data_IF_819394272874
#
_entry.id   IF_819394272874
#
_cell.length_a   1.000
_cell.length_b   1.000
_cell.length_c   1.000
_cell.angle_alpha   90.00
_cell.angle_beta   90.00
_cell.angle_gamma   90.00
#
_symmetry.space_group_name_H-M   'P 1'
#
loop_
_entity.id
_entity.type
_entity.pdbx_description
1 polymer ?
#
# COMPACT_ATOMS: atom_id res chain seq x y z
N UNK A 1 10.03 -4.31 -20.59
CA UNK A 1 9.04 -5.61 -21.24
C UNK A 1 8.24 -5.92 -20.06
N UNK A 2 8.64 -5.84 -18.79
CA UNK A 2 7.73 -6.07 -17.64
C UNK A 2 6.97 -5.14 -17.68
N UNK A 3 6.83 -3.97 -17.60
CA UNK A 3 5.63 -2.97 -17.37
C UNK A 3 5.01 -3.30 -18.50
N UNK A 4 5.05 -3.68 -19.75
CA UNK A 4 3.88 -3.49 -20.56
C UNK A 4 3.25 -4.83 -20.73
N UNK A 5 3.25 -6.09 -19.60
CA UNK A 5 2.21 -6.98 -19.21
C UNK A 5 1.09 -6.70 -18.62
N UNK A 6 1.17 -5.60 -17.24
CA UNK A 6 0.18 -5.19 -17.19
C UNK A 6 -0.63 -3.99 -17.73
N UNK A 7 -0.14 -3.73 -19.07
CA UNK A 7 -1.25 -2.71 -19.84
C UNK A 7 -2.11 -3.96 -20.83
N UNK A 8 -1.57 -5.09 -21.22
CA UNK A 8 -2.58 -5.73 -21.95
C UNK A 8 -3.87 -5.84 -21.27
N UNK A 9 -5.07 -5.12 -20.89
CA UNK A 9 -5.91 -5.43 -20.43
C UNK A 9 -6.70 -5.47 -21.77
N UNK A 10 -8.29 -6.64 -21.91
CA UNK A 10 -8.78 -6.30 -23.08
C UNK A 10 -9.87 -5.25 -23.41
N UNK A 11 -9.91 -4.63 -24.61
CA UNK A 11 -9.96 -3.55 -24.70
C UNK A 11 -11.71 -3.65 -24.70
N UNK A 12 -12.16 -4.51 -25.17
CA UNK A 12 -13.10 -4.85 -25.32
C UNK A 12 -13.82 -4.58 -23.93
N UNK A 13 -13.20 -5.27 -22.49
CA UNK A 13 -13.73 -4.88 -21.43
C UNK A 13 -13.48 -3.93 -20.69
N UNK A 14 -12.64 -3.32 -21.20
CA UNK A 14 -12.59 -1.40 -20.62
C UNK A 14 -13.78 -0.73 -21.24
N UNK A 15 -14.25 -0.75 -22.30
CA UNK A 15 -15.75 -0.10 -22.12
C UNK A 15 -16.60 -0.56 -22.10
N UNK A 16 -16.83 -1.87 -21.52
CA UNK A 16 -17.78 -2.71 -20.60
C UNK A 16 -17.68 -2.46 -19.38
N UNK A 17 -16.67 -2.20 -18.59
CA UNK A 17 -16.35 -1.98 -17.43
C UNK A 17 -17.08 -0.47 -17.13
N UNK A 18 -17.01 0.62 -18.25
CA UNK A 18 -17.91 1.47 -18.08
C UNK A 18 -19.52 1.49 -18.09
N UNK A 19 -19.95 -0.18 -18.61
CA UNK A 19 -21.51 0.21 -18.58
C UNK A 19 -22.19 1.09 -17.83
N UNK A 20 -21.41 0.87 -15.85
CA UNK A 20 -21.84 1.56 -14.99
C UNK A 20 -21.45 3.16 -14.63
N UNK A 21 -20.33 2.92 -15.43
CA UNK A 21 -19.76 4.28 -15.11
C UNK A 21 -20.19 5.77 -15.85
N UNK A 22 -20.56 6.77 -14.85
CA UNK A 22 -21.22 8.14 -15.04
C UNK A 22 -23.05 7.91 -15.25
N UNK A 23 -23.26 6.45 -15.03
CA UNK A 23 -24.86 6.20 -14.64
C UNK A 23 -25.17 5.63 -12.96
N UNK A 24 -26.04 6.87 -12.31
CA UNK A 24 -25.99 6.25 -10.51
C UNK A 24 -27.40 5.55 -11.12
N UNK A 25 -28.01 4.72 -12.04
CA UNK A 25 -29.19 3.92 -11.40
C UNK A 25 -28.96 2.89 -12.27
N UNK A 26 -27.68 2.32 -12.67
CA UNK A 26 -26.76 1.43 -13.47
C UNK A 26 -26.33 0.57 -12.38
N UNK A 27 -26.73 -0.58 -11.90
CA UNK A 27 -26.15 -1.77 -11.41
C UNK A 27 -24.86 -2.36 -12.09
N UNK A 28 -23.67 -2.39 -11.04
CA UNK A 28 -22.49 -3.35 -11.81
C UNK A 28 -22.39 -4.28 -12.33
N UNK A 29 -23.74 -5.01 -12.35
CA UNK A 29 -24.34 -6.41 -12.78
C UNK A 29 -24.44 -6.41 -14.08
N UNK A 30 -24.39 -5.15 -14.66
CA UNK A 30 -24.38 -5.01 -16.21
C UNK A 30 -22.73 -5.73 -16.93
N UNK A 31 -21.95 -6.15 -15.64
CA UNK A 31 -20.43 -6.27 -15.95
C UNK A 31 -20.22 -7.92 -16.17
N UNK A 32 -21.24 -8.80 -15.21
CA UNK A 32 -21.43 -10.23 -14.98
C UNK A 32 -21.42 -10.80 -16.19
N UNK A 33 -22.85 -10.36 -17.29
CA UNK A 33 -22.56 -11.44 -18.40
C UNK A 33 -21.84 -11.53 -19.62
N UNK A 34 -21.30 -10.24 -19.63
CA UNK A 34 -20.09 -10.06 -20.49
C UNK A 34 -18.66 -10.82 -20.55
N UNK A 35 -18.33 -10.92 -19.06
CA UNK A 35 -17.43 -11.39 -18.71
C UNK A 35 -16.83 -12.73 -19.29
N UNK A 36 -18.31 -13.32 -19.67
CA UNK A 36 -17.94 -14.94 -19.90
C UNK A 36 -17.81 -15.19 -21.29
N UNK A 37 -18.29 -14.10 -22.44
CA UNK A 37 -17.96 -14.47 -23.30
C UNK A 37 -16.41 -14.01 -24.38
N UNK A 38 -16.23 -12.98 -23.97
CA UNK A 38 -14.98 -12.55 -24.73
C UNK A 38 -14.20 -13.44 -24.88
N UNK A 39 -13.39 -13.84 -26.03
CA UNK A 39 -12.01 -14.51 -26.27
C UNK A 39 -10.43 -13.40 -25.72
N UNK A 40 -9.58 -14.46 -25.34
CA UNK A 40 -8.08 -13.07 -24.75
C UNK A 40 -7.61 -12.56 -26.03
N UNK A 41 -8.46 -11.46 -26.87
CA UNK A 41 -7.23 -10.61 -27.81
C UNK A 41 -6.87 -9.45 -26.36
N UNK A 42 -5.83 -9.64 -26.58
CA UNK A 42 -4.76 -8.61 -26.03
C UNK A 42 -4.94 -7.53 -26.99
N UNK A 43 -5.15 -5.98 -26.25
CA UNK A 43 -4.97 -4.92 -26.96
C UNK A 43 -4.40 -3.85 -26.13
N UNK A 44 -4.05 -2.97 -26.76
CA UNK A 44 -2.89 -2.27 -26.60
C UNK A 44 -3.20 -1.01 -25.52
N UNK A 45 -3.72 -0.82 -24.28
CA UNK A 45 -4.37 -0.21 -23.71
C UNK A 45 -3.57 1.38 -23.74
N UNK A 46 -4.08 2.50 -24.04
CA UNK A 46 -3.53 3.91 -23.34
C UNK A 46 -3.40 4.15 -22.07
N UNK A 47 -4.41 3.39 -21.25
CA UNK A 47 -4.61 3.91 -19.90
C UNK A 47 -3.79 2.90 -18.87
N UNK A 48 -2.05 3.06 -18.96
CA UNK A 48 -1.37 2.43 -18.40
C UNK A 48 -0.32 3.54 -18.01
N UNK A 49 0.22 3.11 -16.94
CA UNK A 49 1.08 4.18 -15.97
C UNK A 49 2.67 4.90 -16.72
N UNK A 50 2.87 4.84 -18.00
CA UNK A 50 3.61 4.63 -19.09
C UNK A 50 3.99 6.23 -19.10
N UNK A 51 3.14 7.25 -18.09
CA UNK A 51 4.07 8.79 -18.05
C UNK A 51 4.79 8.81 -16.37
N UNK A 52 4.57 7.75 -15.71
CA UNK A 52 5.64 7.12 -14.52
C UNK A 52 4.61 8.81 -13.33
N UNK A 53 3.15 8.10 -13.54
CA UNK A 53 2.24 9.17 -12.51
C UNK A 53 2.13 8.09 -10.96
N UNK A 54 2.82 7.21 -11.33
CA UNK A 54 2.66 6.52 -9.94
C UNK A 54 3.47 5.37 -10.04
N UNK A 55 4.34 5.19 -8.79
CA UNK A 55 5.56 4.13 -8.33
C UNK A 55 5.59 3.32 -9.15
N UNK A 56 6.32 2.75 -9.30
CA UNK A 56 6.51 1.36 -10.12
C UNK A 56 6.78 0.10 -9.09
N UNK A 57 6.79 -0.03 -7.92
CA UNK A 57 7.11 -0.65 -7.29
C UNK A 57 5.65 -1.83 -6.82
N UNK A 58 4.48 -1.22 -6.17
CA UNK A 58 3.48 -2.25 -6.95
C UNK A 58 3.45 -2.56 -8.20
N UNK A 59 3.28 -2.44 -9.05
CA UNK A 59 3.02 -3.20 -10.07
C UNK A 59 4.29 -3.99 -10.29
N UNK A 60 5.33 -4.27 -10.39
CA UNK A 60 6.83 -4.62 -10.63
C UNK A 60 6.77 -6.18 -9.54
N UNK A 61 5.79 -6.27 -8.03
CA UNK A 61 5.35 -7.23 -7.26
C UNK A 61 4.44 -7.49 -7.95
N UNK A 62 3.38 -7.15 -8.38
CA UNK A 62 2.36 -7.94 -8.52
C UNK A 62 2.11 -8.08 -10.19
N UNK A 63 3.00 -8.26 -11.02
CA UNK A 63 3.83 -8.59 -12.01
C UNK A 63 4.27 -10.25 -12.13
N UNK A 64 4.21 -10.27 -11.17
CA UNK A 64 4.91 -11.57 -10.79
C UNK A 64 3.94 -13.06 -10.47
N UNK A 65 2.89 -12.49 -9.94
CA UNK A 65 1.04 -13.10 -9.86
C UNK A 65 0.40 -12.72 -11.05
N UNK A 66 0.66 -12.41 -12.49
CA UNK A 66 0.47 -11.99 -13.42
C UNK A 66 0.34 -14.11 -14.44
N UNK A 67 -0.68 -13.88 -14.97
CA UNK A 67 -0.47 -15.46 -15.65
C UNK A 67 -1.77 -15.39 -16.80
N UNK A 68 -1.40 -16.40 -17.69
CA UNK A 68 -2.60 -16.12 -19.08
C UNK A 68 -4.12 -16.35 -18.53
N UNK A 69 -4.49 -17.06 -17.53
CA UNK A 69 -5.84 -16.68 -16.76
C UNK A 69 -5.81 -15.48 -15.74
N UNK A 70 -7.09 -14.26 -16.36
CA UNK A 70 -7.12 -13.28 -15.72
C UNK A 70 -7.89 -12.99 -14.37
N UNK A 71 -8.65 -14.04 -14.24
CA UNK A 71 -9.19 -14.58 -13.37
C UNK A 71 -7.84 -15.04 -12.19
N UNK A 72 -7.59 -16.19 -12.61
CA UNK A 72 -6.24 -16.28 -11.77
C UNK A 72 -5.65 -15.43 -11.16
N UNK A 73 -4.79 -14.34 -11.85
CA UNK A 73 -3.92 -13.28 -11.77
C UNK A 73 -5.09 -12.30 -10.35
N UNK A 74 -6.10 -12.23 -11.00
CA UNK A 74 -6.79 -11.20 -10.03
C UNK A 74 -6.73 -11.43 -8.63
N UNK A 75 -7.38 -13.38 -8.66
CA UNK A 75 -7.87 -13.91 -6.98
C UNK A 75 -6.23 -13.69 -6.32
N UNK A 76 -5.46 -14.19 -7.49
CA UNK A 76 -3.84 -14.68 -7.04
C UNK A 76 -3.59 -13.44 -6.05
N UNK A 77 -3.68 -11.93 -6.85
CA UNK A 77 -3.28 -10.77 -6.38
C UNK A 77 -4.17 -10.18 -4.98
N UNK A 78 -5.49 -10.52 -5.11
CA UNK A 78 -6.33 -10.00 -4.12
C UNK A 78 -5.60 -10.61 -2.94
N UNK A 79 -5.79 -12.14 -2.83
CA UNK A 79 -5.44 -13.15 -1.67
C UNK A 79 -3.84 -12.71 -1.61
N UNK A 80 -2.97 -12.70 -1.97
CA UNK A 80 -1.52 -11.92 -1.76
C UNK A 80 -1.73 -10.60 -0.94
N UNK A 81 -2.40 -9.87 -1.33
CA UNK A 81 -2.42 -8.74 -0.87
C UNK A 81 -3.07 -8.17 0.75
N UNK A 82 -4.15 -9.61 0.74
CA UNK A 82 -5.25 -9.54 1.89
C UNK A 82 -4.24 -10.39 2.86
N UNK A 83 -3.10 -10.98 2.61
CA UNK A 83 -2.40 -11.89 2.95
C UNK A 83 -1.42 -11.22 3.83
N UNK A 84 -0.49 -10.37 3.03
CA UNK A 84 0.40 -9.70 3.44
C UNK A 84 0.09 -8.91 4.61
N UNK A 85 -0.93 -8.13 4.23
CA UNK A 85 -1.60 -6.91 5.10
C UNK A 85 -1.90 -8.08 6.57
N UNK A 86 -2.32 -8.64 6.20
CA UNK A 86 -2.60 -9.25 7.51
C UNK A 86 -1.43 -10.15 8.56
N UNK A 87 -0.69 -10.83 7.66
CA UNK A 87 1.01 -11.40 8.55
C UNK A 87 1.37 -9.65 8.96
N UNK A 88 1.41 -8.54 8.11
CA UNK A 88 2.33 -7.91 8.86
C UNK A 88 1.23 -6.84 9.72
N UNK A 89 -0.04 -6.79 9.75
CA UNK A 89 -0.36 -6.77 11.35
C UNK A 89 -0.53 -7.39 12.06
N UNK A 90 -0.46 -8.81 12.07
CA UNK A 90 -0.04 -9.48 13.17
C UNK A 90 1.10 -9.45 13.61
N UNK A 91 2.37 -9.91 12.88
CA UNK A 91 3.62 -9.79 12.83
C UNK A 91 3.85 -8.78 13.95
N UNK A 92 3.73 -7.19 13.20
CA UNK A 92 3.21 -6.05 14.52
C UNK A 92 3.38 -6.59 15.90
N UNK A 93 1.86 -6.77 15.73
CA UNK A 93 0.51 -6.70 16.73
C UNK A 93 1.78 -7.81 17.99
N UNK A 94 2.51 -8.71 17.37
CA UNK A 94 3.20 -9.46 18.17
C UNK A 94 4.60 -9.06 19.00
N UNK A 95 5.39 -8.10 17.78
CA UNK A 95 6.53 -7.45 18.40
C UNK A 95 6.23 -6.06 19.38
N UNK A 96 5.00 -5.75 19.20
CA UNK A 96 4.99 -4.83 20.25
C UNK A 96 4.56 -4.81 21.57
N UNK A 97 5.26 -3.74 22.43
CA UNK A 97 4.53 -4.28 23.88
C UNK A 97 2.87 -4.13 23.80
N UNK A 98 2.39 -4.25 24.87
CA UNK A 98 0.83 -4.30 25.71
C UNK A 98 0.44 -3.21 25.18
N UNK A 99 0.76 -1.82 25.86
CA UNK A 99 -0.05 -0.96 25.82
C UNK A 99 -0.05 -0.72 24.26
N UNK A 100 1.03 -0.65 23.31
CA UNK A 100 0.67 -0.31 22.12
C UNK A 100 0.21 -1.15 20.69
N UNK A 101 -0.19 -2.36 21.56
CA UNK A 101 -0.85 -3.04 20.63
C UNK A 101 -2.14 -2.56 20.78
N UNK A 102 -3.15 -2.90 22.17
CA UNK A 102 -4.10 -2.04 22.23
C UNK A 102 -4.34 -0.89 21.21
N UNK A 103 -3.59 -0.06 21.03
CA UNK A 103 -3.53 1.20 20.23
C UNK A 103 -3.51 1.04 18.55
N UNK A 104 -3.02 -0.08 18.72
CA UNK A 104 -2.90 -0.82 17.07
C UNK A 104 -4.24 -1.28 16.52
N UNK A 105 -4.97 -2.46 17.27
CA UNK A 105 -6.00 -2.59 17.43
C UNK A 105 -7.05 -1.76 16.82
N UNK A 106 -6.90 -0.78 18.01
CA UNK A 106 -8.05 0.58 18.00
C UNK A 106 -8.15 1.48 17.14
N UNK A 107 -6.51 1.89 16.64
CA UNK A 107 -6.44 2.22 15.00
C UNK A 107 -6.96 1.60 13.97
N UNK A 108 -6.62 0.20 13.64
CA UNK A 108 -7.07 -0.41 12.82
C UNK A 108 -8.31 -0.44 12.46
N UNK A 109 -9.44 -0.82 13.90
CA UNK A 109 -10.88 -0.62 14.24
C UNK A 109 -11.36 0.30 14.24
N UNK A 110 -10.83 1.71 13.80
CA UNK A 110 -11.75 3.01 14.23
C UNK A 110 -11.55 3.55 12.77
N UNK A 111 -9.93 3.16 12.19
CA UNK A 111 -10.01 3.29 10.62
C UNK A 111 -9.87 2.25 9.08
N UNK A 112 -10.56 1.11 9.73
CA UNK A 112 -10.85 -0.03 8.93
C UNK A 112 -12.72 0.39 8.48
N UNK A 113 -13.01 1.72 7.89
CA UNK A 113 -14.08 1.70 7.76
C UNK A 113 -14.57 1.16 6.19
N UNK A 114 -15.76 0.32 5.80
CA UNK A 114 -15.87 -0.41 4.70
C UNK A 114 -14.96 0.29 3.54
N UNK A 115 -14.51 1.08 3.15
CA UNK A 115 -13.77 1.04 1.78
C UNK A 115 -12.36 0.92 2.33
N UNK A 116 -11.55 0.81 3.72
CA UNK A 116 -10.50 -0.03 3.71
C UNK A 116 -10.63 -1.26 3.21
N UNK A 117 -11.33 -1.83 3.70
CA UNK A 117 -11.87 -3.39 4.05
C UNK A 117 -11.88 -3.91 2.26
N UNK A 118 -12.79 -2.43 1.53
CA UNK A 118 -12.49 -3.17 0.56
C UNK A 118 -11.12 -2.68 -0.73
N UNK A 119 -10.58 -1.61 -0.19
CA UNK A 119 -8.93 -1.28 -0.73
C UNK A 119 -7.82 -2.42 -0.56
N UNK A 120 -8.02 -2.80 0.55
CA UNK A 120 -6.78 -3.90 0.99
C UNK A 120 -6.85 -4.95 0.13
N UNK A 121 -7.94 -5.68 0.03
CA UNK A 121 -7.46 -6.83 -0.77
C UNK A 121 -7.84 -6.90 -2.25
N UNK A 122 -7.82 -5.41 -2.31
CA UNK A 122 -7.92 -4.79 -4.26
C UNK A 122 -6.76 -5.02 -5.10
N UNK A 123 -6.79 -5.41 -6.62
CA UNK A 123 -6.31 -4.73 -7.08
C UNK A 123 -5.84 -3.37 -7.16
N UNK A 124 -5.25 -3.16 -6.48
CA UNK A 124 -4.59 -1.37 -6.56
C UNK A 124 -3.94 -0.84 -6.00
N UNK A 125 -2.91 -0.32 -6.00
CA UNK A 125 -1.63 0.16 -5.02
C UNK A 125 -2.08 0.72 -4.31
N UNK A 126 -3.59 1.51 -3.74
CA UNK A 126 -3.70 1.94 -2.73
C UNK A 126 -4.14 1.29 -1.83
N UNK A 127 -4.03 -0.04 -1.39
CA UNK A 127 -4.39 -1.16 -0.50
C UNK A 127 -2.76 -1.05 0.31
N UNK A 128 -1.10 -1.22 -0.88
CA UNK A 128 -0.10 -0.54 -0.11
C UNK A 128 -0.23 0.48 0.81
N UNK A 129 -1.06 1.85 0.45
CA UNK A 129 -0.42 2.64 1.00
C UNK A 129 -1.10 2.72 1.98
N UNK A 130 -2.94 2.09 2.09
CA UNK A 130 -3.24 2.08 3.35
C UNK A 130 -2.86 1.19 4.39
N UNK A 131 -1.85 0.19 3.88
CA UNK A 131 -1.11 -0.52 5.04
C UNK A 131 0.02 -0.04 5.30
N UNK A 132 0.80 0.61 4.76
CA UNK A 132 1.77 1.89 5.47
C UNK A 132 1.55 2.68 6.07
N UNK A 133 0.40 3.23 5.86
CA UNK A 133 -0.22 4.20 7.00
C UNK A 133 -0.67 3.80 8.22
N UNK A 134 -1.16 1.95 8.19
CA UNK A 134 -1.34 1.60 9.41
C UNK A 134 -0.71 1.10 10.08
N UNK A 135 0.59 0.85 9.38
CA UNK A 135 1.36 -0.14 10.18
C UNK A 135 3.32 1.30 10.50
N UNK A 136 3.08 1.83 9.86
CA UNK A 136 4.07 2.49 10.03
C UNK A 136 4.60 3.53 11.47
N UNK A 137 3.55 4.03 11.86
CA UNK A 137 3.49 4.46 12.60
C UNK A 137 3.56 3.81 14.23
N UNK A 138 2.56 3.09 14.55
CA UNK A 138 2.89 2.16 15.42
C UNK A 138 3.76 1.07 15.52
N UNK A 139 4.89 0.83 14.00
CA UNK A 139 6.28 0.30 14.36
C UNK A 139 6.88 1.51 14.59
N UNK A 140 7.10 2.49 14.35
CA UNK A 140 8.13 3.47 14.51
C UNK A 140 8.26 3.85 16.38
N UNK A 141 6.71 4.12 16.85
CA UNK A 141 6.42 4.46 18.24
C UNK A 141 7.14 2.99 18.87
N UNK A 142 7.06 1.68 18.43
CA UNK A 142 7.40 0.61 18.82
C UNK A 142 9.01 0.61 19.36
N UNK A 143 9.29 1.44 17.52
CA UNK A 143 10.74 0.95 17.78
C UNK A 143 11.35 1.90 18.80
N UNK A 144 10.78 3.25 18.34
CA UNK A 144 11.78 4.15 19.49
C UNK A 144 11.76 4.13 20.95
N UNK A 145 10.78 3.33 21.74
CA UNK A 145 10.13 3.20 22.63
C UNK A 145 10.66 1.53 23.54
N UNK A 146 11.31 0.50 22.87
CA UNK A 146 11.71 -0.79 22.89
C UNK A 146 13.02 -0.79 22.83
N UNK A 147 13.89 -1.75 23.42
CA UNK A 147 15.25 -1.86 23.13
C UNK A 147 15.63 -3.46 22.64
N UNK A 148 16.81 -3.66 22.61
CA UNK A 148 17.40 -5.09 22.11
C UNK A 148 17.00 -5.48 20.81
N UNK A 149 15.99 -6.80 20.09
CA UNK A 149 15.86 -7.41 19.27
C UNK A 149 15.13 -6.97 18.45
N UNK A 150 14.14 -6.69 19.21
CA UNK A 150 12.69 -6.20 19.57
C UNK A 150 12.47 -4.50 18.87
N UNK A 151 13.59 -3.94 19.13
CA UNK A 151 13.41 -2.62 18.94
C UNK A 151 14.08 -2.40 17.40
N UNK A 152 15.15 -3.32 17.03
CA UNK A 152 15.75 -3.88 15.33
C UNK A 152 14.50 -4.27 14.81
N UNK A 153 13.71 -5.55 14.95
CA UNK A 153 12.59 -5.79 14.25
C UNK A 153 11.41 -4.84 14.04
N UNK A 154 11.16 -4.20 15.04
CA UNK A 154 10.22 -2.88 14.40
C UNK A 154 10.69 -1.88 13.63
N UNK A 155 11.44 -1.62 13.95
CA UNK A 155 12.81 -0.53 13.00
C UNK A 155 13.09 -1.09 11.42
N UNK A 156 12.67 -2.74 11.56
CA UNK A 156 12.75 -3.37 10.22
C UNK A 156 11.45 -3.26 9.85
N UNK A 157 10.54 -3.58 9.85
CA UNK A 157 8.87 -3.06 10.07
C UNK A 157 8.73 -1.54 9.78
N UNK A 158 8.97 -0.68 10.13
CA UNK A 158 8.99 0.88 9.46
C UNK A 158 9.71 0.97 8.40
N UNK A 159 10.61 0.79 8.64
CA UNK A 159 11.28 0.76 6.70
C UNK A 159 10.38 -0.16 5.98
N UNK A 160 10.23 -1.59 6.03
CA UNK A 160 9.42 -2.32 5.15
C UNK A 160 7.78 -1.79 5.00
N UNK A 161 7.18 -1.11 5.81
CA UNK A 161 6.08 -0.19 5.36
C UNK A 161 6.58 1.21 4.66
N UNK A 162 7.48 2.00 5.36
CA UNK A 162 7.63 3.15 4.17
C UNK A 162 7.70 2.65 2.89
N UNK A 163 8.73 1.28 2.32
CA UNK A 163 9.10 0.75 0.96
C UNK A 163 7.50 0.91 0.44
N UNK A 164 6.34 -0.16 1.11
CA UNK A 164 5.58 -0.14 0.96
C UNK A 164 4.94 0.98 -0.01
N UNK A 165 4.96 1.97 1.19
CA UNK A 165 3.89 3.06 0.73
C UNK A 165 4.75 3.86 -0.64
N UNK A 166 5.93 4.15 -0.24
CA UNK A 166 6.61 5.04 -1.39
C UNK A 166 6.47 3.90 -2.58
N UNK A 167 6.58 2.88 -2.84
CA UNK A 167 6.43 1.73 -4.02
C UNK A 167 5.22 1.71 -4.45
N UNK A 168 4.28 2.26 -3.74
CA UNK A 168 2.47 2.46 -4.13
C UNK A 168 2.03 3.50 -4.71
N UNK A 169 2.14 4.61 -3.99
CA UNK A 169 1.52 6.23 -4.83
C UNK A 169 2.15 7.23 -4.05
N UNK A 170 2.56 7.95 -4.77
CA UNK A 170 3.19 9.45 -4.33
C UNK A 170 2.53 10.15 -3.66
N UNK A 171 1.41 10.32 -3.56
CA UNK A 171 0.78 10.66 -1.70
C UNK A 171 1.04 9.83 -0.94
N UNK A 172 1.47 8.86 -0.34
CA UNK A 172 1.75 7.84 0.52
C UNK A 172 3.03 8.39 1.07
N UNK A 173 3.95 9.23 0.74
CA UNK A 173 5.00 10.03 0.63
C UNK A 173 4.72 10.85 2.26
N UNK A 174 3.49 11.69 1.40
CA UNK A 174 2.90 12.95 2.55
C UNK A 174 2.85 12.00 4.05
N UNK A 175 1.94 11.06 3.99
CA UNK A 175 1.36 10.17 4.95
C UNK A 175 2.85 9.80 5.67
N UNK A 176 3.90 9.41 5.37
CA UNK A 176 4.77 8.61 5.25
C UNK A 176 5.35 9.77 6.52
N UNK A 177 5.80 10.82 5.92
CA UNK A 177 6.41 12.39 6.59
C UNK A 177 5.51 12.49 7.84
N UNK A 178 4.21 12.43 7.92
CA UNK A 178 3.37 12.89 8.97
C UNK A 178 3.24 11.67 10.24
N UNK A 179 3.47 10.84 9.98
CA UNK A 179 3.56 9.17 11.03
C UNK A 179 5.02 9.63 11.26
N UNK A 180 5.75 9.88 10.75
CA UNK A 180 7.44 9.85 11.20
C UNK A 180 7.15 10.89 12.27
N UNK A 181 6.77 11.78 11.70
CA UNK A 181 6.75 13.40 13.03
C UNK A 181 6.28 13.14 13.98
N UNK A 182 4.48 12.28 14.37
CA UNK A 182 3.97 11.44 15.21
C UNK A 182 4.45 10.92 16.24
N UNK A 183 5.47 10.24 15.26
CA UNK A 183 6.25 9.27 16.09
C UNK A 183 7.28 10.00 16.84
N UNK A 184 7.84 11.15 16.41
CA UNK A 184 8.85 11.47 17.42
C UNK A 184 8.44 12.52 18.04
N UNK A 185 7.84 12.80 17.91
CA UNK A 185 6.80 13.85 18.82
C UNK A 185 6.04 12.89 20.08
N UNK A 186 5.86 11.83 20.00
CA UNK A 186 4.79 11.08 20.86
C UNK A 186 5.65 10.53 21.54
N UNK A 187 7.25 10.41 21.32
CA UNK A 187 8.52 9.26 21.75
C UNK A 187 9.21 10.07 22.20
N UNK A 188 9.08 11.60 22.04
CA UNK A 188 10.31 12.48 22.67
C UNK A 188 10.83 12.10 24.12
N UNK A 189 12.65 11.78 23.75
CA UNK A 189 13.35 12.21 25.32
C UNK A 189 14.66 12.66 24.96
N UNK A 190 14.70 13.76 25.72
CA UNK A 190 16.19 14.39 25.81
C UNK A 190 17.24 13.88 25.98
N UNK A 191 17.61 12.72 25.38
CA UNK A 191 18.61 12.11 25.57
C UNK A 191 19.89 11.53 24.50
N UNK A 192 20.82 11.36 24.46
CA UNK A 192 21.87 11.02 23.62
C UNK A 192 21.33 9.74 22.65
N UNK A 193 20.29 8.54 23.77
CA UNK A 193 20.26 6.75 22.94
C UNK A 193 18.91 7.65 21.89
N UNK A 194 18.26 8.28 22.33
CA UNK A 194 16.99 8.78 21.55
C UNK A 194 17.49 9.53 20.43
N UNK A 195 18.40 10.76 20.59
CA UNK A 195 18.90 11.16 19.24
C UNK A 195 19.40 10.22 18.44
N UNK A 196 20.47 9.07 18.75
CA UNK A 196 20.69 7.92 17.84
C UNK A 196 19.79 7.34 17.14
N UNK A 197 18.87 7.17 17.97
CA UNK A 197 17.64 6.01 17.41
C UNK A 197 16.51 7.02 15.97
N UNK A 198 16.53 8.60 16.57
CA UNK A 198 15.39 8.72 15.98
C UNK A 198 16.53 9.07 14.38
N UNK A 199 17.91 8.80 14.25
CA UNK A 199 17.79 9.00 12.70
C UNK A 199 17.42 7.87 11.73
N UNK A 200 17.16 6.86 12.29
CA UNK A 200 16.28 6.34 11.44
C UNK A 200 15.01 6.73 10.64
N UNK A 201 14.40 6.68 11.80
CA UNK A 201 12.44 8.02 11.18
C UNK A 201 13.39 8.93 10.42
N UNK A 202 14.36 9.98 10.94
CA UNK A 202 13.95 11.13 10.17
C UNK A 202 15.00 10.73 8.76
N UNK A 203 15.73 9.80 8.42
CA UNK A 203 15.83 9.45 7.28
C UNK A 203 15.30 8.52 6.59
N UNK A 204 13.78 8.02 7.12
CA UNK A 204 12.77 7.84 6.40
C UNK A 204 12.08 8.67 5.89
N UNK A 205 12.07 10.12 6.91
CA UNK A 205 11.25 11.38 6.70
C UNK A 205 11.66 12.10 5.38
N UNK A 206 13.04 11.98 5.57
CA UNK A 206 13.79 12.65 3.89
C UNK A 206 13.70 11.77 2.86
N UNK A 207 13.86 10.58 3.15
CA UNK A 207 13.76 9.34 1.06
C UNK A 207 11.99 9.95 1.34
N UNK A 208 11.33 10.25 1.91
CA UNK A 208 9.30 9.85 1.97
C UNK A 208 9.47 11.55 0.61
N UNK A 209 10.04 12.12 1.63
CA UNK A 209 10.13 14.17 1.42
C UNK A 209 10.65 14.02 -0.16
N UNK A 210 11.90 13.70 -0.52
CA UNK A 210 12.40 13.23 -1.53
C UNK A 210 11.49 12.38 -2.93
N UNK A 211 10.89 11.58 -2.30
CA UNK A 211 9.62 10.77 -3.54
C UNK A 211 8.76 11.86 -3.64
N UNK A 212 7.97 12.66 -2.60
CA UNK A 212 7.30 13.38 -3.22
C UNK A 212 6.98 14.68 -3.66
N UNK A 213 8.34 14.90 -3.43
CA UNK A 213 8.91 16.02 -4.58
C UNK A 213 9.25 15.44 -5.92
N UNK A 214 9.22 14.91 -6.26
CA UNK A 214 10.23 13.88 -7.01
C UNK A 214 9.06 13.22 -8.10
N UNK A 215 7.98 12.62 -7.69
CA UNK A 215 6.45 12.23 -8.26
C UNK A 215 6.19 13.34 -8.81
N UNK A 216 6.22 12.82 -10.15
CA UNK A 216 5.19 14.14 -11.04
C UNK A 216 3.93 14.40 -11.19
N UNK A 217 3.18 14.35 -10.18
CA UNK A 217 2.00 14.25 -9.52
C UNK A 217 1.72 16.05 -9.75
N UNK A 218 2.51 16.93 -10.52
CA UNK A 218 2.45 18.59 -10.23
C UNK A 218 1.59 18.82 -11.46
N UNK A 219 1.05 18.28 -12.15
CA UNK A 219 0.64 18.71 -13.32
C UNK A 219 -1.18 18.44 -13.35
#
# INVERSE_FOLDING_TARGET
>A
TLVIMTAYILADKIDEAICYAHDGEQSASCQGEQFQESGYDLVDSRRVNSNGQYPTGYYFWSSFLASDNLTTSALAMRFVQAALFTVLAVGLWLLLPRPNRLALIGGIAITFVPIGMFLIPSVNPSGWAIASGALLLPALVGYLSTSGWRSVALGGFAVFAALLGLGSRGDSAAYAVVAVLAALVITFRLSVEYAVRAILPIALMVASAVTFLTAGQTS
#
